data_IF_949833124188
#
_entry.id   IF_949833124188
#
_cell.length_a   1.000
_cell.length_b   1.000
_cell.length_c   1.000
_cell.angle_alpha   90.00
_cell.angle_beta   90.00
_cell.angle_gamma   90.00
#
_symmetry.space_group_name_H-M   'P 1'
#
loop_
_entity.id
_entity.type
_entity.pdbx_description
1 polymer ?
#
# COMPACT_ATOMS: atom_id res chain seq x y z
N UNK A 1 -0.47 -67.91 33.26
CA UNK A 1 1.31 -67.87 33.06
C UNK A 1 1.71 -67.21 31.86
N UNK A 2 1.82 -65.52 32.41
CA UNK A 2 3.01 -64.64 31.83
C UNK A 2 4.45 -65.68 32.17
N UNK A 3 5.53 -64.86 31.53
CA UNK A 3 5.84 -64.06 31.29
C UNK A 3 6.63 -63.23 30.26
N UNK A 4 6.82 -61.84 30.58
CA UNK A 4 8.06 -60.69 30.12
C UNK A 4 8.81 -60.94 28.87
N UNK A 5 8.36 -59.82 28.28
CA UNK A 5 9.32 -58.63 27.98
C UNK A 5 10.71 -58.29 26.96
N UNK A 6 10.25 -57.46 25.95
CA UNK A 6 11.29 -56.44 25.52
C UNK A 6 10.84 -55.39 24.81
N UNK A 7 10.87 -54.59 25.34
CA UNK A 7 10.36 -53.22 25.51
C UNK A 7 11.28 -52.42 24.22
N UNK A 8 11.23 -52.34 23.14
CA UNK A 8 11.74 -51.59 22.26
C UNK A 8 10.62 -50.27 21.96
N UNK A 9 11.41 -49.12 23.47
CA UNK A 9 11.00 -47.72 23.05
C UNK A 9 11.15 -46.89 21.18
N UNK A 10 10.61 -46.18 21.20
CA UNK A 10 10.77 -45.80 19.60
C UNK A 10 10.11 -44.25 19.95
N UNK A 11 10.51 -43.43 20.47
CA UNK A 11 10.02 -42.19 20.51
C UNK A 11 10.62 -41.41 19.15
N UNK A 12 10.00 -40.85 19.39
CA UNK A 12 10.11 -39.81 18.37
C UNK A 12 10.78 -39.94 16.74
N UNK A 13 9.79 -39.50 15.85
CA UNK A 13 10.61 -38.57 14.67
C UNK A 13 9.05 -37.71 14.47
N UNK A 14 9.02 -36.62 14.60
CA UNK A 14 7.76 -35.85 14.16
C UNK A 14 8.29 -35.86 12.63
N UNK A 15 7.19 -36.19 11.78
CA UNK A 15 6.87 -36.15 10.70
C UNK A 15 6.82 -34.47 10.16
N UNK A 16 8.51 -34.00 9.93
CA UNK A 16 8.70 -32.85 9.14
C UNK A 16 8.44 -32.95 7.56
N UNK A 17 7.03 -32.54 7.36
CA UNK A 17 7.00 -32.21 6.23
C UNK A 17 7.89 -31.63 5.35
N UNK A 18 9.04 -31.30 4.85
CA UNK A 18 9.93 -30.82 3.96
C UNK A 18 8.62 -29.67 3.11
N UNK A 19 7.61 -28.97 3.30
CA UNK A 19 7.11 -28.37 2.54
C UNK A 19 8.22 -27.25 1.51
N UNK A 20 7.98 -28.26 0.35
CA UNK A 20 8.52 -27.70 -1.20
C UNK A 20 8.31 -26.15 -1.51
N UNK A 21 10.05 -25.58 -1.16
CA UNK A 21 9.92 -24.17 -1.58
C UNK A 21 8.73 -23.48 -2.21
N UNK A 22 8.61 -24.33 -3.34
CA UNK A 22 8.00 -23.47 -4.31
C UNK A 22 6.57 -23.89 -4.40
N UNK A 23 6.17 -24.35 -3.96
CA UNK A 23 4.73 -24.41 -3.91
C UNK A 23 3.97 -23.34 -2.43
N UNK A 24 5.16 -22.81 -1.52
CA UNK A 24 4.65 -21.86 -0.28
C UNK A 24 4.21 -20.96 -1.21
N UNK A 25 4.34 -20.27 -2.28
CA UNK A 25 3.91 -18.63 -2.81
C UNK A 25 2.13 -18.28 -2.50
N UNK A 26 2.04 -19.56 -3.88
CA UNK A 26 0.10 -19.49 -3.48
C UNK A 26 -0.71 -19.46 -1.54
N UNK A 27 -0.05 -20.26 -1.22
CA UNK A 27 -0.49 -20.60 0.32
C UNK A 27 -0.54 -18.91 0.84
N UNK A 28 0.69 -18.41 0.70
CA UNK A 28 1.23 -17.64 2.03
C UNK A 28 0.50 -16.67 1.22
N UNK A 29 0.65 -16.41 -0.34
CA UNK A 29 -0.14 -14.85 -1.13
C UNK A 29 -1.72 -15.24 -1.02
N UNK A 30 -2.60 -16.35 -0.72
CA UNK A 30 -3.61 -15.90 -0.62
C UNK A 30 -3.86 -16.26 0.94
N UNK A 31 -3.26 -16.81 1.80
CA UNK A 31 -3.86 -16.04 3.27
C UNK A 31 -3.08 -14.73 3.62
N UNK A 32 -2.34 -13.97 2.84
CA UNK A 32 -1.95 -12.14 3.47
C UNK A 32 -3.43 -11.43 2.01
N UNK A 33 -3.83 -12.19 1.17
CA UNK A 33 -4.85 -11.82 0.33
C UNK A 33 -6.43 -11.48 1.28
N UNK A 34 -6.44 -12.55 1.74
CA UNK A 34 -7.57 -12.79 2.51
C UNK A 34 -7.80 -12.22 3.52
N UNK A 35 -6.77 -11.52 4.27
CA UNK A 35 -6.60 -10.45 5.61
C UNK A 35 -7.09 -8.89 4.68
N UNK A 36 -6.46 -8.58 3.27
CA UNK A 36 -6.59 -7.15 2.82
C UNK A 36 -7.88 -7.11 2.04
N UNK A 37 -9.03 -8.28 1.35
CA UNK A 37 -9.68 -8.23 1.13
C UNK A 37 -10.94 -7.33 1.90
N UNK A 38 -10.95 -7.83 3.22
CA UNK A 38 -11.97 -7.33 4.05
C UNK A 38 -11.85 -6.34 4.22
N UNK A 39 -10.44 -5.10 4.18
CA UNK A 39 -10.27 -3.42 3.62
C UNK A 39 -10.94 -2.90 2.68
N UNK A 40 -10.95 -4.13 1.45
CA UNK A 40 -11.42 -3.38 0.32
C UNK A 40 -12.67 -3.89 -0.02
N UNK A 41 -13.56 -4.34 1.19
CA UNK A 41 -14.86 -3.82 1.04
C UNK A 41 -15.67 -2.94 0.26
N UNK A 42 -16.71 -3.24 -0.33
CA UNK A 42 -17.24 -1.70 -0.94
C UNK A 42 -17.41 -0.64 0.26
N UNK A 43 -18.08 -0.81 1.14
CA UNK A 43 -18.33 0.46 2.26
C UNK A 43 -17.07 0.93 2.27
N UNK A 44 -15.89 0.78 2.98
CA UNK A 44 -15.00 0.92 3.19
C UNK A 44 -14.35 1.79 1.39
N UNK A 45 -14.30 0.99 0.72
CA UNK A 45 -14.18 1.79 -1.23
C UNK A 45 -15.16 3.22 -0.65
N UNK A 46 -15.96 3.81 -0.53
CA UNK A 46 -17.04 4.45 -0.38
C UNK A 46 -16.42 5.52 0.24
N UNK A 47 -15.80 5.27 1.10
CA UNK A 47 -14.78 6.28 1.87
C UNK A 47 -13.49 6.81 1.35
N UNK A 48 -12.46 5.83 0.92
CA UNK A 48 -11.85 5.96 -0.31
C UNK A 48 -12.49 6.95 -1.40
N UNK A 49 -13.05 7.06 -1.79
CA UNK A 49 -13.87 7.63 -2.99
C UNK A 49 -13.75 8.82 -2.68
N UNK A 50 -14.44 9.32 -1.52
CA UNK A 50 -14.80 10.69 -0.75
C UNK A 50 -13.18 11.42 -1.13
N UNK A 51 -12.07 10.27 -0.31
CA UNK A 51 -10.57 10.89 -0.03
C UNK A 51 -10.57 11.33 -1.49
N UNK A 52 -10.66 10.39 -2.16
CA UNK A 52 -9.61 10.73 -3.72
C UNK A 52 -10.47 11.91 -4.59
N UNK A 53 -11.82 11.67 -4.09
CA UNK A 53 -12.44 13.29 -4.46
C UNK A 53 -11.84 14.41 -4.27
N UNK A 54 -11.46 14.65 -3.09
CA UNK A 54 -10.91 15.57 -2.41
C UNK A 54 -9.87 16.31 -2.98
N UNK A 55 -8.84 15.35 -3.09
CA UNK A 55 -7.48 14.91 -3.84
C UNK A 55 -7.54 15.44 -5.40
N UNK A 56 -8.31 15.39 -5.96
CA UNK A 56 -8.64 15.82 -7.28
C UNK A 56 -9.21 17.36 -7.29
N UNK A 57 -9.92 17.27 -6.62
CA UNK A 57 -10.53 19.07 -6.67
C UNK A 57 -8.89 19.81 -5.78
N UNK A 58 -8.60 19.08 -5.04
CA UNK A 58 -6.74 19.88 -4.88
C UNK A 58 -5.94 20.24 -5.84
N UNK A 59 -6.00 19.21 -6.92
CA UNK A 59 -5.74 19.05 -7.95
C UNK A 59 -5.71 20.40 -8.83
N UNK A 60 -7.05 19.72 -9.31
CA UNK A 60 -7.36 21.40 -10.07
C UNK A 60 -7.21 22.79 -9.08
N UNK A 61 -7.26 22.70 -7.84
CA UNK A 61 -6.93 24.35 -7.22
C UNK A 61 -5.66 24.76 -7.87
N UNK A 62 -4.40 23.77 -6.90
CA UNK A 62 -3.13 23.43 -7.43
C UNK A 62 -2.61 24.21 -8.64
N UNK A 63 -3.49 23.61 -10.36
CA UNK A 63 -3.45 23.90 -11.96
C UNK A 63 -3.99 24.81 -11.88
N UNK A 64 -5.06 25.47 -11.16
CA UNK A 64 -5.25 26.84 -11.51
C UNK A 64 -5.08 27.77 -11.11
N UNK A 65 -4.33 27.52 -9.92
CA UNK A 65 -3.02 28.45 -9.02
C UNK A 65 -1.63 28.64 -10.42
N UNK A 66 -1.34 27.70 -10.58
CA UNK A 66 0.32 27.66 -11.49
C UNK A 66 -0.19 28.30 -12.94
N UNK A 67 -1.63 28.24 -13.39
CA UNK A 67 -2.11 29.03 -14.68
C UNK A 67 -2.62 30.12 -14.61
N UNK A 68 -2.75 30.56 -13.08
CA UNK A 68 -3.28 32.22 -13.04
C UNK A 68 -1.28 32.86 -12.78
N UNK A 69 -1.08 32.21 -11.99
CA UNK A 69 0.82 32.64 -11.68
C UNK A 69 1.32 33.00 -13.16
N UNK A 70 1.06 31.31 -14.01
CA UNK A 70 1.59 32.10 -15.58
C UNK A 70 0.80 33.19 -16.23
N UNK A 71 1.10 34.17 -16.11
CA UNK A 71 0.46 35.37 -17.19
C UNK A 71 0.22 35.34 -18.57
N UNK A 72 1.84 34.89 -19.08
CA UNK A 72 1.75 34.41 -20.47
C UNK A 72 2.01 32.57 -20.32
N UNK A 73 0.49 32.34 -20.97
CA UNK A 73 0.70 31.21 -21.44
C UNK A 73 1.72 30.46 -22.08
N UNK A 74 2.85 30.86 -22.74
CA UNK A 74 4.40 30.65 -23.05
C UNK A 74 4.80 29.71 -22.30
N UNK A 75 4.98 29.10 -20.99
CA UNK A 75 5.24 28.66 -19.99
C UNK A 75 4.66 27.76 -19.63
N UNK A 76 4.89 26.77 -20.29
CA UNK A 76 4.18 24.90 -19.67
C UNK A 76 4.61 24.65 -18.35
N UNK A 77 3.33 23.70 -17.71
CA UNK A 77 3.74 23.46 -16.17
C UNK A 77 3.68 21.92 -16.22
N UNK A 78 4.23 21.50 -15.17
CA UNK A 78 4.77 19.74 -15.36
C UNK A 78 3.40 19.35 -14.34
N UNK A 79 2.46 18.86 -15.39
CA UNK A 79 1.31 18.02 -14.53
C UNK A 79 1.62 16.63 -14.13
N UNK A 80 3.33 15.91 -14.66
CA UNK A 80 3.21 15.15 -14.53
C UNK A 80 3.41 15.08 -12.66
N UNK A 81 4.21 16.09 -12.08
CA UNK A 81 4.63 16.60 -10.82
C UNK A 81 3.61 16.44 -10.31
N UNK A 82 2.84 17.47 -10.63
CA UNK A 82 1.35 17.35 -9.65
C UNK A 82 0.60 16.30 -9.44
N UNK A 83 0.64 15.13 -10.73
CA UNK A 83 -0.41 13.86 -10.56
C UNK A 83 0.64 13.42 -9.68
N UNK A 84 1.70 13.10 -9.81
CA UNK A 84 2.61 12.39 -8.74
C UNK A 84 2.60 12.90 -7.34
N UNK A 85 2.06 14.52 -7.05
CA UNK A 85 1.94 14.84 -5.54
C UNK A 85 0.13 14.31 -4.93
N UNK A 86 -0.37 14.40 -6.43
CA UNK A 86 -1.83 14.42 -6.15
C UNK A 86 -2.04 12.44 -5.57
N UNK A 87 -1.36 11.30 -6.31
CA UNK A 87 -1.10 10.42 -6.11
C UNK A 87 -0.65 9.97 -4.78
N UNK A 88 0.07 10.50 -4.21
CA UNK A 88 1.07 10.28 -2.89
C UNK A 88 0.04 10.59 -1.71
N UNK A 89 -0.58 11.88 -1.74
CA UNK A 89 -1.62 12.39 -1.14
C UNK A 89 -2.83 11.14 -0.61
N UNK A 90 -3.37 10.94 -1.85
CA UNK A 90 -4.48 10.11 -1.67
C UNK A 90 -4.18 8.74 -1.24
N UNK A 91 -2.65 7.89 -1.75
CA UNK A 91 -2.64 6.96 -0.54
C UNK A 91 -1.87 6.75 0.45
N UNK A 92 -1.59 8.02 0.96
CA UNK A 92 -1.25 8.39 2.30
C UNK A 92 -2.35 8.45 3.15
N UNK A 93 -3.33 8.91 3.01
CA UNK A 93 -4.86 9.08 3.49
C UNK A 93 -5.31 8.23 3.38
N UNK A 94 -5.53 7.21 2.50
CA UNK A 94 -6.61 6.11 2.19
C UNK A 94 -5.44 4.98 3.24
N UNK A 95 -4.46 4.55 2.72
CA UNK A 95 -3.72 3.76 3.71
C UNK A 95 -3.02 4.07 4.85
N UNK A 96 -2.71 5.24 5.10
CA UNK A 96 -2.03 5.30 6.56
C UNK A 96 -2.62 6.26 7.22
N UNK A 97 -3.97 6.81 7.07
CA UNK A 97 -4.44 7.69 7.60
C UNK A 97 -4.05 9.11 7.56
N UNK A 98 -2.72 9.46 6.99
CA UNK A 98 -2.49 10.89 7.41
C UNK A 98 -2.37 11.74 6.18
N UNK A 99 -2.52 13.31 6.26
CA UNK A 99 -2.34 14.25 5.69
C UNK A 99 -0.69 14.18 5.28
N UNK A 100 -0.48 13.71 4.39
CA UNK A 100 1.20 14.19 4.17
C UNK A 100 1.06 15.78 3.71
N UNK A 101 0.43 16.68 3.27
CA UNK A 101 0.13 17.92 2.65
C UNK A 101 0.25 19.02 4.21
N UNK A 102 -0.06 18.44 5.56
CA UNK A 102 -0.12 18.92 7.13
C UNK A 102 1.54 19.22 7.60
N UNK A 103 2.02 17.74 6.93
CA UNK A 103 3.77 18.12 7.29
C UNK A 103 4.31 19.05 6.36
N UNK A 104 5.50 18.79 6.92
CA UNK A 104 6.76 19.86 6.70
C UNK A 104 6.50 19.75 4.86
N UNK A 105 6.80 21.65 4.30
CA UNK A 105 7.12 20.76 2.98
C UNK A 105 8.54 20.54 2.35
N UNK A 106 8.99 20.27 2.87
CA UNK A 106 10.22 19.76 2.90
C UNK A 106 10.06 18.20 2.94
N UNK A 107 9.65 17.42 3.47
CA UNK A 107 9.05 16.02 3.52
C UNK A 107 8.18 15.46 2.00
N UNK A 108 6.96 16.58 2.40
CA UNK A 108 6.79 15.92 1.17
C UNK A 108 7.19 16.23 -0.38
N UNK A 109 8.25 17.48 -0.18
CA UNK A 109 9.17 17.39 -1.83
C UNK A 109 10.34 16.47 -1.67
N UNK A 110 10.76 15.90 -0.98
CA UNK A 110 11.57 14.65 -0.72
C UNK A 110 11.23 13.27 -1.51
N UNK A 111 9.60 13.38 -1.01
CA UNK A 111 9.03 12.02 -1.28
C UNK A 111 8.86 11.65 -2.52
N UNK A 112 8.59 12.63 -3.38
CA UNK A 112 8.38 12.88 -5.16
C UNK A 112 9.58 12.72 -5.55
N UNK A 113 10.70 13.67 -5.23
CA UNK A 113 12.10 13.75 -5.65
C UNK A 113 12.89 12.37 -5.49
N UNK A 114 12.61 11.23 -5.00
CA UNK A 114 12.81 10.27 -4.47
C UNK A 114 12.41 9.65 -5.82
N UNK A 115 11.05 9.76 -6.02
CA UNK A 115 9.98 8.91 -7.44
C UNK A 115 10.76 8.82 -8.68
N UNK A 116 11.34 10.54 -8.27
CA UNK A 116 11.88 10.57 -10.02
C UNK A 116 13.22 9.84 -10.25
N UNK A 117 13.02 8.71 -11.62
CA UNK A 117 13.67 7.63 -11.62
C UNK A 117 14.01 8.08 -13.19
#
# INVERSE_FOLDING_TARGET
>A
MAPTLFNVHRNSQHTHTVSCPHRQFSERWHARRKLLTNTLHKSVLEVFLSLMSQEADMLVHRLGEQLSENAEWSEGFDVVRLAKLCALEATCKTIMGINVHEQSEEDYVEYVTAIER
#
